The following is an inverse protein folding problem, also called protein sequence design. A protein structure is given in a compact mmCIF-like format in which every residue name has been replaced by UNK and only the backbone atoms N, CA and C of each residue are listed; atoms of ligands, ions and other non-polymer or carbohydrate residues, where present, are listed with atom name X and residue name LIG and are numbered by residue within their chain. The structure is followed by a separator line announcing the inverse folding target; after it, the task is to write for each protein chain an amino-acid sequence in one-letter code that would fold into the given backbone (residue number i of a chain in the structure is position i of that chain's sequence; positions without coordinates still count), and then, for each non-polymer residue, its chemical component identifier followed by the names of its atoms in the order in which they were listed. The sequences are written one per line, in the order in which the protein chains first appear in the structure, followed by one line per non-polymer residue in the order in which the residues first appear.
data_IF_954001244197
#
_entry.id   IF_954001244197
#
_cell.length_a   1.000
_cell.length_b   1.000
_cell.length_c   1.000
_cell.angle_alpha   90.00
_cell.angle_beta   90.00
_cell.angle_gamma   90.00
#
_symmetry.space_group_name_H-M   'P 1'
#
loop_
_entity.id
_entity.type
_entity.pdbx_description
1 polymer ?
#
# COMPACT_ATOMS: atom_id res chain seq x y z
N UNK A 1 10.91 44.22 3.53
CA UNK A 1 9.88 43.04 3.45
C UNK A 1 10.54 41.39 3.70
N UNK A 2 10.65 41.12 4.65
CA UNK A 2 11.99 39.90 5.27
C UNK A 2 10.99 38.53 4.96
N UNK A 3 11.29 37.37 4.39
CA UNK A 3 10.87 36.66 3.99
C UNK A 3 11.49 35.83 4.80
N UNK A 4 11.81 35.74 6.22
CA UNK A 4 12.07 34.98 6.81
C UNK A 4 11.25 33.71 7.48
N UNK A 5 10.29 32.86 6.89
CA UNK A 5 9.48 31.88 7.45
C UNK A 5 10.26 30.78 8.57
N UNK A 6 10.50 31.37 9.82
CA UNK A 6 11.04 30.92 11.09
C UNK A 6 10.48 29.56 10.56
N UNK A 7 10.68 27.92 10.36
CA UNK A 7 10.46 26.99 10.62
C UNK A 7 10.19 26.26 12.07
N UNK A 8 8.93 26.59 12.73
CA UNK A 8 8.66 26.10 14.27
C UNK A 8 9.31 24.96 14.39
N UNK A 9 9.69 24.27 13.71
CA UNK A 9 10.22 22.45 14.49
C UNK A 9 11.84 22.78 13.70
N UNK A 10 12.70 23.56 14.46
CA UNK A 10 14.07 23.21 14.82
C UNK A 10 14.00 21.98 15.97
N UNK A 11 13.78 20.98 15.46
CA UNK A 11 13.84 19.67 16.58
C UNK A 11 15.27 19.62 16.60
N UNK A 12 16.40 20.18 17.60
CA UNK A 12 17.66 19.37 17.89
C UNK A 12 17.72 17.21 17.28
N UNK A 13 18.27 17.10 16.06
CA UNK A 13 18.37 15.72 16.23
C UNK A 13 19.64 15.40 16.76
N UNK A 14 19.03 15.09 18.01
CA UNK A 14 19.93 14.39 18.69
C UNK A 14 20.23 13.43 18.55
N UNK A 15 21.49 12.83 18.93
CA UNK A 15 21.15 11.24 18.54
C UNK A 15 21.63 10.33 17.18
N UNK A 16 22.33 9.30 16.91
CA UNK A 16 22.92 8.69 15.93
C UNK A 16 21.34 8.24 15.01
N UNK A 17 21.25 9.12 14.53
CA UNK A 17 19.75 8.66 13.42
C UNK A 17 20.13 7.74 12.27
N UNK A 18 20.23 6.55 12.43
CA UNK A 18 20.00 5.33 11.43
C UNK A 18 19.48 5.90 10.27
N UNK A 19 19.65 6.32 8.87
CA UNK A 19 19.18 6.33 7.93
C UNK A 19 18.90 5.04 7.17
N UNK A 20 17.61 4.74 7.12
CA UNK A 20 17.56 3.52 6.33
C UNK A 20 16.73 3.73 4.82
N UNK A 21 17.24 2.58 3.82
CA UNK A 21 16.30 2.65 2.75
C UNK A 21 15.88 1.58 2.79
N UNK A 22 14.65 1.64 2.74
CA UNK A 22 13.67 0.15 2.87
C UNK A 22 13.06 -0.09 1.75
N UNK A 23 12.93 -1.28 0.94
CA UNK A 23 12.12 -1.62 -0.55
C UNK A 23 11.15 -2.44 -0.31
N UNK A 24 9.83 -2.03 -0.81
CA UNK A 24 8.81 -2.63 -0.52
C UNK A 24 7.99 -3.23 -1.46
N UNK A 25 7.56 -4.27 -2.07
CA UNK A 25 7.08 -5.09 -2.88
C UNK A 25 5.50 -4.53 -2.90
N UNK A 26 4.87 -4.15 -4.43
CA UNK A 26 3.67 -3.66 -4.73
C UNK A 26 3.33 -4.84 -4.84
N UNK A 27 3.79 -5.59 -5.42
CA UNK A 27 2.84 -7.23 -5.61
C UNK A 27 2.30 -8.09 -4.64
N UNK A 28 2.61 -7.39 -3.07
CA UNK A 28 2.43 -7.88 -1.83
C UNK A 28 0.79 -7.76 -1.65
N UNK A 29 0.45 -6.50 -2.54
CA UNK A 29 -0.51 -5.41 -2.41
C UNK A 29 -1.66 -5.94 -3.47
N UNK A 30 -0.67 -6.00 -4.52
CA UNK A 30 -1.69 -5.97 -5.64
C UNK A 30 -0.99 -7.39 -6.72
N UNK A 31 -1.35 -8.49 -6.85
CA UNK A 31 -0.94 -9.49 -7.47
C UNK A 31 -0.66 -9.58 -8.95
N UNK A 32 -1.88 -8.73 -9.33
CA UNK A 32 -1.99 -8.08 -11.25
C UNK A 32 -1.03 -7.84 -11.67
N UNK A 33 -0.64 -8.18 -13.07
CA UNK A 33 -0.06 -7.57 -13.94
C UNK A 33 -0.26 -5.95 -13.72
N UNK A 34 0.93 -5.22 -13.87
CA UNK A 34 0.68 -3.59 -14.41
C UNK A 34 -0.16 -3.41 -14.97
N UNK A 35 -0.11 -3.69 -16.62
CA UNK A 35 -1.70 -3.58 -16.99
C UNK A 35 -2.74 -3.64 -16.61
N UNK A 36 -3.21 -4.96 -15.88
CA UNK A 36 -4.41 -5.44 -15.52
C UNK A 36 -4.54 -4.09 -14.14
N UNK A 37 -3.98 -4.00 -13.44
CA UNK A 37 -4.00 -2.80 -12.34
C UNK A 37 -4.13 -1.73 -12.86
N UNK A 38 -3.59 -1.37 -13.90
CA UNK A 38 -3.26 0.22 -14.45
C UNK A 38 -5.13 0.24 -14.90
N UNK A 39 -5.73 -1.00 -16.07
CA UNK A 39 -6.76 -0.83 -16.27
C UNK A 39 -7.73 -0.75 -15.15
N UNK A 40 -7.65 -1.55 -13.95
CA UNK A 40 -8.59 -2.06 -13.22
C UNK A 40 -8.78 -0.58 -12.39
N UNK A 41 -7.67 0.23 -12.14
CA UNK A 41 -7.23 1.43 -11.48
C UNK A 41 -8.09 2.57 -12.31
N UNK A 42 -8.85 2.33 -13.21
CA UNK A 42 -9.56 3.53 -14.32
C UNK A 42 -8.47 4.36 -14.83
N UNK A 43 -7.29 4.20 -14.46
CA UNK A 43 -6.05 5.36 -14.73
C UNK A 43 -6.10 5.96 -16.35
N UNK A 44 -6.07 7.33 -16.73
CA UNK A 44 -6.05 7.83 -18.20
C UNK A 44 -5.02 6.91 -18.77
N UNK A 45 -5.25 7.37 -20.40
CA UNK A 45 -4.25 5.97 -21.35
C UNK A 45 -3.00 6.40 -21.15
N UNK A 46 -2.35 7.74 -20.58
CA UNK A 46 -1.19 8.33 -20.79
C UNK A 46 -0.62 8.58 -19.64
N UNK A 47 -1.31 7.15 -18.42
CA UNK A 47 -0.35 6.53 -17.28
C UNK A 47 -0.66 5.31 -17.36
N UNK A 48 -1.14 4.11 -18.15
CA UNK A 48 -1.03 2.96 -18.56
C UNK A 48 -0.26 2.08 -19.34
N UNK A 49 0.10 1.32 -18.43
CA UNK A 49 1.11 0.70 -19.43
C UNK A 49 0.80 -0.03 -20.97
N UNK A 50 2.66 0.55 -21.47
CA UNK A 50 2.41 0.44 -22.68
C UNK A 50 2.06 -1.50 -23.73
N UNK A 51 1.94 -1.30 -24.54
CA UNK A 51 1.54 -2.45 -24.92
C UNK A 51 3.60 -3.46 -24.83
N UNK A 52 3.29 -4.79 -24.62
CA UNK A 52 4.34 -5.71 -23.73
C UNK A 52 5.72 -5.55 -24.55
N UNK A 53 6.45 -4.81 -24.48
CA UNK A 53 7.69 -5.08 -25.18
C UNK A 53 8.42 -6.55 -24.62
N UNK A 54 9.15 -6.94 -25.67
CA UNK A 54 9.84 -8.31 -25.24
C UNK A 54 11.01 -8.15 -24.53
N UNK A 55 11.11 -8.42 -24.05
CA UNK A 55 12.61 -7.97 -22.57
C UNK A 55 13.24 -8.94 -22.88
N UNK A 56 13.53 -9.94 -23.21
CA UNK A 56 13.72 -10.92 -23.25
C UNK A 56 15.08 -10.52 -24.66
N UNK A 57 14.92 -9.35 -25.43
CA UNK A 57 15.86 -9.37 -26.45
C UNK A 57 16.91 -7.77 -25.94
N UNK A 58 16.43 -7.56 -24.97
CA UNK A 58 17.39 -6.78 -23.82
C UNK A 58 18.47 -7.40 -23.09
N UNK A 59 19.93 -7.54 -23.63
CA UNK A 59 20.96 -8.16 -23.30
C UNK A 59 22.20 -7.37 -22.44
N UNK A 60 23.18 -7.90 -21.47
CA UNK A 60 23.96 -6.96 -21.09
C UNK A 60 25.13 -6.47 -22.09
N UNK A 61 24.86 -6.92 -23.45
CA UNK A 61 25.86 -6.39 -24.69
C UNK A 61 24.91 -5.50 -25.50
N UNK A 62 23.90 -5.56 -25.72
CA UNK A 62 22.97 -5.06 -26.56
C UNK A 62 22.46 -3.54 -26.05
N UNK A 63 22.03 -3.43 -24.92
CA UNK A 63 21.12 -2.55 -24.02
C UNK A 63 21.41 -1.00 -24.21
N UNK A 64 22.87 -0.89 -24.71
CA UNK A 64 23.18 0.24 -25.03
C UNK A 64 22.26 1.09 -25.99
N UNK A 65 22.66 -0.04 -26.89
CA UNK A 65 22.28 0.47 -28.24
C UNK A 65 20.58 0.68 -28.44
N UNK A 66 19.93 -0.15 -27.70
CA UNK A 66 18.65 -0.13 -27.71
C UNK A 66 18.15 0.91 -26.48
N UNK A 67 18.91 1.29 -26.08
CA UNK A 67 18.14 2.12 -24.62
C UNK A 67 17.24 3.57 -24.93
N UNK A 68 17.50 4.36 -26.47
CA UNK A 68 16.47 4.93 -26.96
C UNK A 68 14.50 4.20 -26.91
N UNK A 69 15.37 2.85 -27.19
CA UNK A 69 13.70 1.76 -27.14
C UNK A 69 13.16 1.47 -25.72
N UNK A 70 14.22 1.23 -24.66
CA UNK A 70 14.01 1.10 -23.29
C UNK A 70 13.70 2.19 -22.15
N UNK A 71 14.48 2.90 -22.55
CA UNK A 71 14.13 4.06 -21.75
C UNK A 71 12.34 4.88 -21.46
N UNK A 72 11.96 4.53 -22.80
CA UNK A 72 10.74 5.63 -22.78
C UNK A 72 9.65 4.23 -22.05
N UNK A 73 10.01 3.15 -22.35
CA UNK A 73 9.00 1.79 -21.90
C UNK A 73 8.90 1.87 -20.31
N UNK A 74 10.43 1.66 -19.44
CA UNK A 74 11.18 1.84 -18.61
C UNK A 74 10.25 2.87 -17.50
N UNK A 75 10.37 4.40 -18.37
CA UNK A 75 9.74 5.39 -17.50
C UNK A 75 8.30 5.24 -17.09
N UNK A 76 7.27 4.81 -18.51
CA UNK A 76 5.97 4.96 -18.90
C UNK A 76 5.50 3.24 -17.66
N UNK A 77 6.70 2.22 -17.46
CA UNK A 77 6.34 1.18 -16.38
C UNK A 77 6.34 1.76 -15.24
N UNK A 78 7.20 2.74 -15.02
CA UNK A 78 7.23 3.50 -13.43
C UNK A 78 6.14 4.62 -13.06
N UNK A 79 5.75 5.35 -14.21
CA UNK A 79 4.66 5.99 -14.04
C UNK A 79 3.19 5.31 -13.85
N UNK A 80 2.85 4.30 -14.57
CA UNK A 80 1.83 3.29 -13.95
C UNK A 80 1.87 2.79 -13.15
N UNK A 81 3.09 2.89 -12.41
CA UNK A 81 3.34 1.38 -10.91
C UNK A 81 2.65 2.89 -10.17
N UNK A 82 3.24 3.90 -10.21
CA UNK A 82 3.66 5.18 -9.35
C UNK A 82 1.94 5.59 -9.20
N UNK A 83 1.19 6.07 -10.62
CA UNK A 83 -0.33 6.55 -10.60
C UNK A 83 -1.20 5.28 -9.79
N UNK A 84 -0.80 3.94 -10.39
CA UNK A 84 -1.89 2.86 -8.83
C UNK A 84 -1.53 3.21 -7.74
N UNK A 85 -0.35 3.53 -7.26
CA UNK A 85 0.08 3.24 -6.25
C UNK A 85 -0.72 4.28 -5.29
N UNK A 86 -0.13 5.70 -6.10
CA UNK A 86 -1.19 6.68 -5.16
C UNK A 86 -2.53 6.40 -5.49
N UNK A 87 -3.06 6.31 -6.46
CA UNK A 87 -4.61 5.68 -6.15
C UNK A 87 -5.12 4.89 -5.14
N UNK A 88 -4.52 3.86 -5.28
CA UNK A 88 -4.39 2.57 -4.14
C UNK A 88 -4.34 3.10 -2.77
N UNK A 89 -3.62 3.79 -2.32
CA UNK A 89 -3.17 4.47 -0.75
C UNK A 89 -4.28 5.44 -0.56
N UNK A 90 -4.61 6.28 -1.27
CA UNK A 90 -5.82 7.34 -1.29
C UNK A 90 -6.67 6.26 -1.02
N UNK A 91 -7.40 5.45 -1.98
CA UNK A 91 -8.65 5.00 -1.73
C UNK A 91 -8.28 4.01 0.01
N UNK A 92 -7.27 3.34 0.08
CA UNK A 92 -7.04 2.79 1.25
C UNK A 92 -6.87 3.42 2.50
N UNK A 93 -6.16 4.90 2.47
CA UNK A 93 -6.52 6.06 3.57
C UNK A 93 -7.76 6.72 3.84
N UNK A 94 -8.70 6.18 2.49
CA UNK A 94 -10.26 7.00 2.99
C UNK A 94 -10.74 5.45 3.29
N UNK A 95 -10.95 4.05 2.92
CA UNK A 95 -11.26 3.20 4.10
C UNK A 95 -11.15 2.32 4.88
N UNK A 96 -9.77 2.88 5.13
CA UNK A 96 -8.81 1.54 6.54
C UNK A 96 -8.15 2.45 7.37
N UNK A 97 -7.60 4.06 6.85
CA UNK A 97 -7.10 5.00 6.87
C UNK A 97 -5.54 4.56 7.14
N UNK A 98 -5.03 3.49 6.77
CA UNK A 98 -3.72 2.75 6.18
C UNK A 98 -3.40 2.93 5.09
N UNK A 99 -2.46 2.33 4.48
CA UNK A 99 -1.92 2.34 3.23
C UNK A 99 -0.90 1.48 2.93
N UNK A 100 0.04 1.37 2.02
CA UNK A 100 0.91 0.62 1.84
C UNK A 100 2.05 0.70 2.73
N UNK A 101 2.54 2.19 2.91
CA UNK A 101 4.02 2.11 4.01
C UNK A 101 3.55 1.83 5.31
N UNK A 102 2.78 1.80 5.84
CA UNK A 102 1.97 1.05 6.94
C UNK A 102 2.19 -0.31 7.26
N UNK A 103 1.64 -0.74 6.25
CA UNK A 103 1.50 -2.81 6.26
C UNK A 103 2.61 -3.06 4.58
N UNK A 104 2.66 -4.38 4.75
CA UNK A 104 3.30 -4.91 4.08
C UNK A 104 3.17 -5.25 2.76
N UNK A 105 1.45 -5.74 3.39
CA UNK A 105 0.65 -6.58 2.91
C UNK A 105 -0.66 -6.58 2.56
N UNK A 106 -1.52 -6.75 1.40
CA UNK A 106 -2.57 -6.33 1.13
C UNK A 106 -3.45 -7.35 2.53
N UNK A 107 -3.24 -8.31 2.94
CA UNK A 107 -3.93 -9.05 4.01
C UNK A 107 -3.70 -8.30 5.19
N UNK A 108 -2.34 -7.66 5.64
CA UNK A 108 -2.19 -7.06 6.86
C UNK A 108 -2.77 -5.91 7.09
N UNK A 109 -2.77 -4.94 5.62
CA UNK A 109 -3.37 -3.72 5.95
C UNK A 109 -5.05 -3.94 5.94
N UNK A 110 -5.77 -5.10 5.44
CA UNK A 110 -7.33 -5.23 5.80
C UNK A 110 -7.42 -5.81 7.36
N UNK A 111 -6.60 -6.48 7.78
CA UNK A 111 -6.63 -7.03 8.99
C UNK A 111 -6.60 -6.26 10.43
N UNK A 112 -5.01 -4.77 9.83
CA UNK A 112 -5.35 -3.61 10.18
C UNK A 112 -6.57 -2.88 10.48
N UNK A 113 -7.10 -2.33 9.15
CA UNK A 113 -8.16 -1.70 8.90
C UNK A 113 -9.49 -2.40 9.85
N UNK A 114 -9.60 -3.42 9.60
CA UNK A 114 -10.81 -4.00 10.62
C UNK A 114 -10.64 -3.99 11.88
N UNK A 115 -9.25 -4.26 12.41
CA UNK A 115 -8.92 -4.03 13.62
C UNK A 115 -9.38 -2.78 14.28
N UNK A 116 -9.10 -2.16 13.74
CA UNK A 116 -9.40 -0.22 13.65
C UNK A 116 -10.44 0.28 13.70
N UNK A 117 -11.33 0.04 12.65
CA UNK A 117 -12.70 -0.34 12.60
C UNK A 117 -13.25 -0.43 13.62
N UNK A 118 -13.04 -1.59 14.33
CA UNK A 118 -13.73 -2.46 15.16
C UNK A 118 -13.60 -2.17 16.64
N UNK A 119 -12.11 -1.76 17.06
CA UNK A 119 -11.75 -1.03 18.09
C UNK A 119 -11.91 0.41 18.51
N UNK A 120 -11.96 1.34 16.94
CA UNK A 120 -12.20 2.84 16.86
C UNK A 120 -12.94 3.69 16.51
N UNK A 121 -13.32 4.59 17.22
CA UNK A 121 -14.34 5.40 16.93
C UNK A 121 -13.24 6.26 15.88
N UNK A 122 -13.86 6.54 14.62
CA UNK A 122 -12.93 7.86 13.85
C UNK A 122 -13.74 8.82 13.51
N UNK A 123 -13.00 10.52 14.24
CA UNK A 123 -13.63 11.27 14.22
C UNK A 123 -12.74 12.20 13.40
N UNK A 124 -13.26 13.41 12.44
CA UNK A 124 -12.28 14.43 11.76
C UNK A 124 -12.38 15.61 12.61
N UNK A 125 -11.08 15.82 12.96
CA UNK A 125 -10.64 16.66 13.88
C UNK A 125 -9.39 18.18 13.43
N UNK A 126 -9.98 19.26 13.54
CA UNK A 126 -9.28 20.48 12.96
C UNK A 126 -8.01 20.61 13.59
N UNK A 127 -7.10 20.05 12.67
CA UNK A 127 -5.78 20.57 13.71
C UNK A 127 -4.91 21.72 12.75
N UNK A 128 -3.92 22.22 13.35
CA UNK A 128 -3.76 23.77 12.99
C UNK A 128 -1.94 22.75 12.28
N UNK A 129 -1.42 23.33 11.23
CA UNK A 129 -0.57 22.82 10.34
C UNK A 129 -0.25 23.93 9.82
N UNK A 130 1.06 24.69 10.25
CA UNK A 130 1.61 25.68 10.06
C UNK A 130 0.98 27.18 9.86
N UNK A 131 0.33 27.23 8.84
CA UNK A 131 -0.34 28.49 8.48
C UNK A 131 -1.76 27.78 8.12
N UNK A 132 -1.91 26.46 7.99
CA UNK A 132 -3.33 25.82 7.18
C UNK A 132 -4.09 25.35 8.90
N UNK A 133 -5.36 25.23 8.67
CA UNK A 133 -6.20 24.03 9.64
C UNK A 133 -6.60 23.32 8.57
N UNK A 134 -5.78 21.77 8.52
CA UNK A 134 -6.23 20.53 8.17
C UNK A 134 -7.45 19.62 9.23
N UNK A 135 -8.27 18.92 8.20
CA UNK A 135 -8.99 17.45 8.85
C UNK A 135 -8.09 16.51 8.91
N UNK A 136 -7.75 16.29 10.22
CA UNK A 136 -7.26 14.91 11.02
C UNK A 136 -7.95 14.28 11.18
N UNK A 137 -7.63 12.39 11.02
CA UNK A 137 -8.41 11.72 11.37
C UNK A 137 -7.95 11.06 12.92
N UNK A 138 -8.59 11.58 13.59
CA UNK A 138 -8.09 11.37 15.25
C UNK A 138 -8.82 9.72 15.77
N UNK A 139 -8.37 8.50 16.68
CA UNK A 139 -8.70 7.85 17.07
C UNK A 139 -8.62 7.72 18.29
N UNK A 140 -10.35 7.13 18.94
CA UNK A 140 -10.14 7.10 20.21
C UNK A 140 -10.91 5.64 20.17
N UNK A 141 -10.53 4.82 21.27
CA UNK A 141 -11.13 3.50 22.06
C UNK A 141 -12.24 3.90 22.10
N UNK A 142 -13.19 2.70 21.65
CA UNK A 142 -14.75 2.23 21.39
C UNK A 142 -15.00 1.85 22.99
N UNK A 143 -15.93 2.72 24.05
CA UNK A 143 -16.49 1.62 25.21
C UNK A 143 -17.04 0.22 25.02
N UNK A 144 -16.52 -0.39 25.60
CA UNK A 144 -17.84 -1.94 26.17
C UNK A 144 -17.61 -2.66 24.80
N UNK A 145 -16.22 -3.28 24.17
CA UNK A 145 -16.23 -3.56 22.97
C UNK A 145 -15.82 -4.97 23.41
N UNK A 146 -16.62 -6.28 22.81
CA UNK A 146 -16.76 -7.49 22.94
C UNK A 146 -15.65 -7.93 22.70
N UNK A 147 -14.69 -8.90 23.64
CA UNK A 147 -13.98 -9.71 23.10
C UNK A 147 -13.79 -10.81 21.83
N UNK A 148 -13.74 -10.78 20.86
CA UNK A 148 -14.25 -11.32 19.32
C UNK A 148 -13.04 -12.62 18.89
N UNK A 149 -11.90 -12.04 19.92
CA UNK A 149 -10.88 -12.97 19.27
C UNK A 149 -9.61 -13.29 20.29
N UNK A 150 -8.84 -14.84 20.65
CA UNK A 150 -7.78 -14.95 21.56
C UNK A 150 -6.54 -15.87 20.48
N UNK A 151 -6.08 -15.84 21.57
CA UNK A 151 -4.69 -16.41 21.31
C UNK A 151 -5.28 -17.99 22.03
N UNK A 152 -5.38 -18.80 21.13
CA UNK A 152 -5.89 -20.47 21.51
C UNK A 152 -4.45 -21.23 21.99
N UNK A 153 -4.75 -22.09 22.93
CA UNK A 153 -3.80 -23.08 23.16
C UNK A 153 -3.34 -23.69 22.00
N UNK A 154 -1.78 -24.15 21.47
CA UNK A 154 -1.33 -24.82 20.60
C UNK A 154 -2.22 -25.70 19.77
N UNK A 155 -2.31 -26.70 21.01
CA UNK A 155 -3.05 -27.92 20.94
C UNK A 155 -4.80 -27.80 20.41
N UNK A 156 -5.44 -26.67 20.93
CA UNK A 156 -6.64 -26.63 20.66
C UNK A 156 -6.35 -26.15 19.10
N UNK A 157 -5.39 -25.11 18.58
CA UNK A 157 -5.64 -24.65 17.71
C UNK A 157 -4.93 -25.52 16.47
N UNK A 158 -4.41 -26.67 16.96
CA UNK A 158 -4.17 -27.88 16.01
C UNK A 158 -5.34 -28.55 15.59
N UNK A 159 -6.42 -28.87 16.32
CA UNK A 159 -7.33 -29.43 16.40
C UNK A 159 -8.09 -28.47 15.81
N UNK A 160 -8.51 -27.26 15.59
CA UNK A 160 -9.34 -26.41 14.67
C UNK A 160 -8.85 -26.57 13.52
N UNK A 161 -7.64 -26.35 13.41
CA UNK A 161 -7.11 -26.41 11.90
C UNK A 161 -6.95 -27.44 10.85
N UNK A 162 -7.61 -28.70 11.65
CA UNK A 162 -7.87 -29.59 10.83
C UNK A 162 -9.17 -29.85 10.22
N UNK A 163 -10.15 -28.59 11.05
CA UNK A 163 -11.46 -28.93 10.55
C UNK A 163 -11.26 -27.60 9.08
N UNK A 164 -10.61 -27.01 9.06
CA UNK A 164 -10.76 -25.76 7.92
C UNK A 164 -10.07 -26.21 6.29
N UNK A 165 -11.02 -26.18 5.54
CA UNK A 165 -10.80 -26.52 4.43
C UNK A 165 -10.97 -25.56 3.31
N UNK A 166 -10.25 -25.99 2.64
CA UNK A 166 -10.25 -24.67 1.20
C UNK A 166 -11.46 -24.60 0.07
N UNK A 167 -11.62 -24.34 -0.73
CA UNK A 167 -12.61 -24.26 -1.67
C UNK A 167 -13.02 -25.56 -2.22
N UNK A 168 -14.01 -25.75 -2.66
CA UNK A 168 -14.37 -27.17 -2.99
C UNK A 168 -14.11 -27.20 -4.28
N UNK A 169 -13.46 -28.09 -5.28
CA UNK A 169 -13.27 -28.03 -6.26
C UNK A 169 -13.19 -29.37 -6.83
N UNK A 170 -14.34 -29.30 -7.73
CA UNK A 170 -14.83 -30.95 -8.23
C UNK A 170 -14.88 -30.76 -10.22
N UNK A 171 -14.61 -31.90 -10.71
CA UNK A 171 -14.95 -31.74 -12.03
C UNK A 171 -15.56 -32.77 -12.53
N UNK A 172 -17.27 -32.81 -13.01
CA UNK A 172 -17.69 -34.49 -13.49
C UNK A 172 -17.16 -34.70 -15.00
N UNK A 173 -16.38 -36.26 -15.04
CA UNK A 173 -16.41 -36.78 -15.70
C UNK A 173 -17.37 -36.62 -16.92
N UNK A 174 -17.33 -36.44 -18.03
CA UNK A 174 -17.57 -36.45 -19.16
C UNK A 174 -17.52 -37.44 -19.77
#
# INVERSE_FOLDING_TARGET
MDLQKKWKRQKEIKGNYLQHINFTCSYQHESSSLAAWGNSSNLPANLRKMADVDIAKYTQDNWEELRDELEPYAKRDTLCLGACLIKYNQVMKEVVNQNMSNNLTAPSLSLKGWYYLYHYDKEMVEEEWYETTRMVAKHTEKENIEKVYSHPNPFIRNFIRRSIKGGRVSANRK
#
